data_IF_118014554961
#
_entry.id   IF_118014554961
#
_cell.length_a   1.000
_cell.length_b   1.000
_cell.length_c   1.000
_cell.angle_alpha   90.00
_cell.angle_beta   90.00
_cell.angle_gamma   90.00
#
_symmetry.space_group_name_H-M   'P 1'
#
loop_
_entity.id
_entity.type
_entity.pdbx_description
1 polymer ?
#
# COMPACT_ATOMS: atom_id res chain seq x y z
N UNK A 1 -13.80 -4.95 24.58
CA UNK A 1 -13.12 -6.01 22.77
C UNK A 1 -11.74 -5.73 22.85
N UNK A 2 -10.83 -4.87 22.36
CA UNK A 2 -9.37 -4.70 21.96
C UNK A 2 -8.68 -5.05 23.43
N UNK A 3 -9.17 -4.31 24.83
CA UNK A 3 -8.70 -4.96 25.90
C UNK A 3 -9.13 -5.82 26.43
N UNK A 4 -10.16 -6.82 25.98
CA UNK A 4 -11.20 -8.16 26.49
C UNK A 4 -11.84 -8.38 25.35
N UNK A 5 -10.96 -9.21 24.50
CA UNK A 5 -11.91 -9.69 23.63
C UNK A 5 -12.96 -11.38 23.78
N UNK A 6 -13.09 -11.67 24.60
CA UNK A 6 -13.96 -12.19 25.47
C UNK A 6 -15.81 -11.52 25.56
N UNK A 7 -15.12 -10.83 25.06
CA UNK A 7 -16.75 -9.82 25.42
C UNK A 7 -17.66 -9.76 23.80
N UNK A 8 -18.88 -10.52 23.86
CA UNK A 8 -19.69 -10.23 22.49
C UNK A 8 -19.55 -8.68 21.74
N UNK A 9 -19.11 -8.76 20.80
CA UNK A 9 -19.24 -7.08 20.03
C UNK A 9 -20.77 -6.69 20.12
N UNK A 10 -21.81 -7.37 19.67
CA UNK A 10 -22.97 -7.19 19.76
C UNK A 10 -23.99 -6.59 20.81
N UNK A 11 -23.92 -7.59 21.84
CA UNK A 11 -24.23 -7.05 23.24
C UNK A 11 -23.00 -5.98 24.02
N UNK A 12 -22.25 -6.05 23.47
CA UNK A 12 -21.57 -4.46 24.41
C UNK A 12 -21.98 -3.52 22.95
N UNK A 13 -22.07 -3.35 21.83
CA UNK A 13 -22.67 -2.59 21.02
C UNK A 13 -23.59 -1.85 21.56
N UNK A 14 -24.80 -2.42 21.95
CA UNK A 14 -26.16 -2.06 22.55
C UNK A 14 -25.79 -1.27 23.34
N UNK A 15 -24.96 -1.05 24.21
CA UNK A 15 -24.64 -0.06 25.63
C UNK A 15 -24.43 1.12 25.19
N UNK A 16 -24.25 1.43 23.81
CA UNK A 16 -23.77 2.86 22.76
C UNK A 16 -24.83 3.27 21.83
N UNK A 17 -25.88 2.76 22.01
CA UNK A 17 -27.05 3.43 21.04
C UNK A 17 -27.30 4.96 21.65
N UNK A 18 -27.90 5.60 20.66
CA UNK A 18 -27.88 7.20 21.18
C UNK A 18 -28.57 8.01 20.28
N UNK A 19 -29.74 8.53 20.41
CA UNK A 19 -30.21 9.41 19.52
C UNK A 19 -29.10 10.19 19.10
N UNK A 20 -29.62 11.12 17.88
CA UNK A 20 -28.62 12.33 17.61
C UNK A 20 -28.75 13.34 18.95
N UNK A 21 -27.68 14.04 18.94
CA UNK A 21 -27.67 15.55 19.54
C UNK A 21 -26.77 16.22 19.25
N UNK A 22 -27.98 17.82 18.99
CA UNK A 22 -27.28 18.32 18.06
C UNK A 22 -26.60 18.40 17.02
N UNK A 23 -24.66 18.26 16.76
CA UNK A 23 -24.20 17.93 15.38
C UNK A 23 -23.62 16.96 15.59
N UNK A 24 -23.95 15.83 16.45
CA UNK A 24 -23.36 14.35 16.97
C UNK A 24 -24.84 13.73 16.28
N UNK A 25 -24.25 12.51 15.66
CA UNK A 25 -25.15 11.94 14.69
C UNK A 25 -25.61 10.61 15.16
N UNK A 26 -26.79 9.96 15.38
CA UNK A 26 -27.09 9.00 16.09
C UNK A 26 -26.61 7.52 15.67
N UNK A 27 -26.63 7.05 16.77
CA UNK A 27 -25.71 5.54 16.72
C UNK A 27 -27.32 4.72 16.81
N UNK A 28 -27.94 4.42 16.02
CA UNK A 28 -29.54 3.32 15.60
C UNK A 28 -29.83 2.60 15.96
N UNK A 29 -28.42 1.40 15.76
CA UNK A 29 -28.13 -0.17 15.76
C UNK A 29 -26.78 -0.53 16.44
N UNK A 30 -26.51 -1.38 16.55
CA UNK A 30 -25.45 -1.97 17.19
C UNK A 30 -24.12 -2.39 16.05
N UNK A 31 -24.45 -2.17 15.03
CA UNK A 31 -23.38 -2.04 13.34
C UNK A 31 -23.16 -0.97 13.43
N UNK A 32 -23.94 0.13 13.79
CA UNK A 32 -23.52 1.11 13.25
C UNK A 32 -22.14 1.88 14.65
N UNK A 33 -23.05 1.41 15.19
CA UNK A 33 -21.65 1.24 16.68
C UNK A 33 -20.42 0.52 16.44
N UNK A 34 -20.40 -0.74 16.30
CA UNK A 34 -19.64 -1.10 15.90
C UNK A 34 -18.51 -1.08 14.70
N UNK A 35 -19.27 -0.30 13.62
CA UNK A 35 -18.41 0.00 12.13
C UNK A 35 -17.64 1.13 12.67
N UNK A 36 -18.59 2.35 13.26
CA UNK A 36 -17.73 3.64 14.32
C UNK A 36 -16.60 3.33 15.18
N UNK A 37 -16.46 2.32 16.10
CA UNK A 37 -15.68 1.82 16.50
C UNK A 37 -14.74 1.09 16.07
N UNK A 38 -15.21 0.80 15.06
CA UNK A 38 -13.94 -0.07 14.08
C UNK A 38 -13.27 1.06 13.13
N UNK A 39 -13.75 2.56 12.71
CA UNK A 39 -12.81 3.55 12.55
C UNK A 39 -11.76 3.66 13.37
N UNK A 40 -12.64 4.06 14.71
CA UNK A 40 -11.56 4.48 15.56
C UNK A 40 -10.60 3.51 15.78
N UNK A 41 -10.89 3.00 15.46
CA UNK A 41 -9.57 1.11 15.63
C UNK A 41 -8.51 1.64 14.71
N UNK A 42 -9.38 1.78 13.79
CA UNK A 42 -8.75 1.87 12.21
C UNK A 42 -7.45 3.46 11.96
N UNK A 43 -8.22 4.17 12.49
CA UNK A 43 -7.53 5.03 12.08
C UNK A 43 -6.22 5.28 13.59
N UNK A 44 -6.75 5.01 14.82
CA UNK A 44 -5.39 4.73 15.75
C UNK A 44 -4.35 3.13 15.58
N UNK A 45 -4.91 2.02 15.60
CA UNK A 45 -3.65 1.65 14.39
C UNK A 45 -2.92 1.68 12.73
N UNK A 46 -3.74 3.02 12.51
CA UNK A 46 -2.84 3.71 11.05
C UNK A 46 -2.15 4.92 11.54
N UNK A 47 -2.05 4.92 12.57
CA UNK A 47 -1.19 6.33 13.38
C UNK A 47 -0.26 5.89 13.91
N UNK A 48 -0.01 4.71 14.47
CA UNK A 48 1.34 4.03 14.56
C UNK A 48 2.55 3.78 14.53
N UNK A 49 3.63 4.75 14.77
CA UNK A 49 4.77 5.18 13.81
C UNK A 49 5.50 3.75 14.11
N UNK A 50 5.87 3.00 15.12
CA UNK A 50 6.55 1.93 14.94
C UNK A 50 6.07 1.03 14.24
N UNK A 51 4.69 0.63 13.80
CA UNK A 51 3.94 -0.32 12.92
C UNK A 51 4.30 0.39 11.58
N UNK A 52 4.18 1.58 11.63
CA UNK A 52 4.53 2.22 9.86
C UNK A 52 5.64 2.40 9.88
N UNK A 53 6.49 2.34 10.56
CA UNK A 53 8.09 2.06 9.96
C UNK A 53 8.56 0.40 9.50
N UNK A 54 7.79 -0.42 10.39
CA UNK A 54 8.22 -1.83 10.14
C UNK A 54 7.55 -2.24 8.81
N UNK A 55 6.13 -2.07 8.48
CA UNK A 55 6.07 -2.19 7.72
C UNK A 55 6.35 -1.24 5.93
N UNK A 56 6.23 -0.05 6.32
CA UNK A 56 7.14 0.33 5.39
C UNK A 56 8.79 -0.14 5.03
N UNK A 57 9.71 -0.64 5.62
CA UNK A 57 10.54 -1.08 5.55
C UNK A 57 10.59 -2.66 4.96
N UNK A 58 9.89 -3.52 5.19
CA UNK A 58 9.42 -4.23 4.93
C UNK A 58 8.89 -4.74 3.31
N UNK A 59 7.70 -3.48 3.32
CA UNK A 59 7.50 -3.60 1.73
C UNK A 59 8.81 -2.95 0.93
N UNK A 60 9.65 -2.28 1.22
CA UNK A 60 10.62 -1.74 0.33
C UNK A 60 11.53 -2.63 0.03
N UNK A 61 12.23 -3.39 1.12
CA UNK A 61 13.24 -4.67 1.11
C UNK A 61 12.55 -6.32 0.86
N UNK A 62 11.28 -6.54 0.66
CA UNK A 62 10.90 -7.45 0.01
C UNK A 62 9.97 -7.42 -0.63
N UNK A 63 9.17 -6.20 -0.91
CA UNK A 63 8.01 -6.00 -1.79
C UNK A 63 8.51 -6.33 -3.26
N UNK A 64 8.00 -6.18 -3.95
CA UNK A 64 7.95 -6.80 -5.60
C UNK A 64 6.64 -5.41 -6.33
N UNK A 65 7.67 -4.85 -7.52
CA UNK A 65 6.92 -3.50 -7.68
C UNK A 65 5.79 -5.15 -8.55
N UNK A 66 4.55 -4.54 -8.83
CA UNK A 66 3.99 -5.35 -10.06
C UNK A 66 3.48 -4.50 -10.73
N UNK A 67 3.38 -4.63 -12.38
CA UNK A 67 2.33 -3.94 -13.22
C UNK A 67 1.76 -4.84 -13.89
N UNK A 68 0.15 -4.30 -14.07
CA UNK A 68 -0.77 -4.74 -14.63
C UNK A 68 -1.85 -4.15 -15.66
N UNK A 69 -1.45 -4.60 -17.12
CA UNK A 69 -2.44 -3.68 -18.05
C UNK A 69 -3.51 -3.54 -17.81
N UNK A 70 -4.11 -2.57 -17.68
CA UNK A 70 -5.51 -2.36 -17.46
C UNK A 70 -6.96 -2.78 -18.80
N UNK A 71 -8.07 -3.42 -18.35
CA UNK A 71 -8.35 -3.95 -19.18
C UNK A 71 -9.01 -3.17 -20.46
N UNK A 72 -8.53 -3.68 -21.60
CA UNK A 72 -9.04 -2.92 -22.99
C UNK A 72 -8.18 -2.04 -22.88
N UNK A 73 -7.07 -1.51 -22.51
CA UNK A 73 -5.75 -1.09 -23.04
C UNK A 73 -4.72 -1.62 -23.62
N UNK A 74 -4.81 -2.62 -23.95
CA UNK A 74 -3.77 -3.62 -24.64
C UNK A 74 -2.92 -2.90 -25.69
N UNK A 75 -4.13 -2.69 -27.07
CA UNK A 75 -3.51 -2.30 -28.10
C UNK A 75 -3.18 -0.93 -28.39
N UNK A 76 -3.38 0.18 -27.43
CA UNK A 76 -3.24 1.73 -26.83
C UNK A 76 -1.88 1.20 -26.40
N UNK A 77 -1.52 0.43 -25.31
CA UNK A 77 -0.34 0.52 -24.24
C UNK A 77 0.42 -0.28 -25.10
N UNK A 78 0.66 -0.75 -26.56
CA UNK A 78 1.48 -1.98 -27.47
C UNK A 78 3.18 -1.08 -26.97
N UNK A 79 3.08 -0.24 -26.87
CA UNK A 79 4.58 0.13 -26.52
C UNK A 79 5.04 -0.37 -24.97
N UNK A 80 4.07 -0.76 -24.41
CA UNK A 80 4.85 -0.89 -23.12
C UNK A 80 4.18 -2.71 -22.79
N UNK A 81 3.67 -3.48 -23.88
CA UNK A 81 3.85 -4.65 -23.93
C UNK A 81 4.67 -5.35 -22.55
N UNK A 82 6.13 -5.01 -22.59
CA UNK A 82 6.67 -6.00 -21.49
C UNK A 82 6.49 -5.63 -20.33
N UNK A 83 5.72 -4.89 -19.85
CA UNK A 83 5.28 -4.24 -18.54
C UNK A 83 3.82 -5.08 -18.35
N UNK A 84 3.03 -5.76 -19.03
CA UNK A 84 1.67 -5.64 -19.15
C UNK A 84 0.95 -6.94 -18.02
N UNK A 85 2.15 -7.75 -17.73
CA UNK A 85 2.60 -8.68 -16.37
C UNK A 85 3.65 -8.89 -16.29
N UNK A 86 4.53 -7.97 -15.47
CA UNK A 86 5.77 -7.84 -14.95
C UNK A 86 5.44 -7.65 -13.51
N UNK A 87 6.80 -8.33 -12.69
CA UNK A 87 7.03 -8.20 -11.48
C UNK A 87 8.39 -8.10 -11.33
N UNK A 88 8.79 -7.80 -10.38
CA UNK A 88 10.86 -7.35 -10.45
C UNK A 88 10.39 -6.43 -8.78
N UNK A 89 11.72 -6.91 -7.74
CA UNK A 89 11.97 -6.55 -6.52
C UNK A 89 12.21 -5.02 -6.37
N UNK A 90 11.26 -4.51 -5.34
CA UNK A 90 10.86 -3.00 -5.59
C UNK A 90 11.93 -1.90 -5.29
N UNK A 91 12.61 -2.27 -4.50
CA UNK A 91 14.01 -1.46 -3.97
C UNK A 91 15.13 -1.93 -4.82
N UNK A 92 15.45 -2.96 -5.99
CA UNK A 92 16.16 -3.33 -6.86
C UNK A 92 15.95 -3.17 -8.39
N UNK A 93 14.66 -1.98 -8.75
CA UNK A 93 14.08 -1.89 -9.66
C UNK A 93 15.19 -1.21 -10.62
N UNK A 94 15.16 -1.40 -11.75
CA UNK A 94 15.98 -0.57 -12.65
C UNK A 94 15.34 0.56 -13.12
N UNK A 95 16.18 1.75 -13.04
CA UNK A 95 15.70 3.47 -13.40
C UNK A 95 15.07 3.19 -14.67
N UNK A 96 15.06 2.94 -15.49
CA UNK A 96 14.96 2.82 -17.31
C UNK A 96 13.36 1.85 -17.17
N UNK A 97 12.93 1.09 -16.25
CA UNK A 97 11.94 -0.03 -16.23
C UNK A 97 10.68 0.83 -15.31
N UNK A 98 11.53 1.30 -14.27
CA UNK A 98 10.56 2.19 -13.32
C UNK A 98 10.14 3.36 -13.67
N UNK A 99 10.69 3.99 -14.63
CA UNK A 99 10.00 5.31 -15.00
C UNK A 99 9.26 4.71 -17.02
N UNK A 100 9.81 3.83 -16.96
CA UNK A 100 8.56 3.29 -18.40
C UNK A 100 6.95 3.02 -17.75
N UNK A 101 7.10 2.18 -16.60
CA UNK A 101 6.39 1.85 -15.86
C UNK A 101 5.23 3.04 -15.83
N UNK A 102 6.08 4.17 -15.02
CA UNK A 102 5.53 4.97 -14.37
C UNK A 102 4.92 5.71 -15.47
N UNK A 103 5.47 5.83 -16.91
CA UNK A 103 5.30 6.67 -17.93
C UNK A 103 3.88 5.66 -17.95
N UNK A 104 3.95 4.71 -18.41
CA UNK A 104 2.92 3.60 -18.49
C UNK A 104 1.48 3.92 -17.92
N UNK A 105 1.85 4.06 -16.85
CA UNK A 105 0.55 4.39 -15.54
C UNK A 105 -0.21 5.81 -15.99
N UNK A 106 0.83 6.64 -16.22
CA UNK A 106 0.36 7.71 -16.05
C UNK A 106 -0.33 8.10 -17.66
N UNK A 107 0.06 7.33 -18.75
CA UNK A 107 -0.76 7.11 -19.55
C UNK A 107 -2.26 6.60 -19.69
N UNK A 108 -2.43 5.81 -18.38
CA UNK A 108 -3.69 4.97 -18.04
C UNK A 108 -3.71 3.64 -18.83
N UNK A 109 -2.62 2.94 -18.82
CA UNK A 109 -2.42 1.85 -19.64
C UNK A 109 -2.31 0.65 -18.73
N UNK A 110 -0.91 1.44 -17.38
CA UNK A 110 -0.61 0.10 -16.79
C UNK A 110 -1.40 0.79 -15.12
N UNK A 111 -1.57 -0.47 -14.52
CA UNK A 111 -1.35 0.03 -12.64
C UNK A 111 -0.27 -0.66 -12.71
N UNK A 112 0.39 0.05 -11.25
CA UNK A 112 1.10 -0.18 -10.52
C UNK A 112 0.63 -0.70 -9.10
N UNK A 113 1.11 -1.86 -8.75
CA UNK A 113 1.29 -2.20 -6.87
C UNK A 113 2.42 -2.58 -6.34
N UNK A 114 2.37 -2.76 -5.18
CA UNK A 114 3.26 -3.38 -3.97
C UNK A 114 3.04 -4.27 -3.85
N UNK A 115 3.62 -5.63 -3.90
CA UNK A 115 3.13 -6.78 -3.66
C UNK A 115 3.89 -7.83 -2.75
N UNK A 116 3.70 -7.91 -1.40
CA UNK A 116 4.62 -9.04 -0.24
C UNK A 116 4.45 -10.27 -1.20
N UNK A 117 5.83 -10.73 -1.12
CA UNK A 117 5.96 -12.10 -1.87
C UNK A 117 5.05 -13.23 -0.75
N UNK A 118 4.75 -14.46 -1.62
CA UNK A 118 3.74 -15.34 -0.72
C UNK A 118 1.99 -14.35 -0.11
N UNK A 119 1.89 -13.31 -0.74
CA UNK A 119 0.82 -12.64 -0.03
C UNK A 119 -0.80 -13.39 -0.70
N UNK A 120 -0.79 -14.06 -1.78
CA UNK A 120 -1.65 -14.42 -2.55
C UNK A 120 -1.72 -16.18 -1.92
N UNK A 121 -0.36 -17.01 -1.39
CA UNK A 121 -0.96 -18.06 -0.72
C UNK A 121 -0.63 -18.35 0.50
N UNK A 122 -0.84 -17.17 1.02
CA UNK A 122 -0.90 -16.99 2.47
C UNK A 122 -2.54 -16.68 3.08
N UNK A 123 -2.28 -17.58 4.03
CA UNK A 123 -4.09 -17.56 4.82
C UNK A 123 -4.65 -16.53 4.98
N UNK A 124 -3.45 -15.85 5.67
CA UNK A 124 -3.77 -14.31 5.90
C UNK A 124 -2.60 -13.57 5.37
N UNK A 125 -3.12 -11.98 4.74
CA UNK A 125 -2.13 -10.87 4.21
C UNK A 125 -0.56 -10.81 5.12
N UNK A 126 0.08 -11.27 4.83
CA UNK A 126 1.87 -10.76 6.03
C UNK A 126 1.90 -9.72 6.63
N UNK A 127 1.24 -8.25 5.82
CA UNK A 127 1.12 -6.90 6.80
C UNK A 127 -0.05 -7.27 7.77
N UNK A 128 -1.09 -8.01 7.18
CA UNK A 128 -2.31 -8.07 8.66
C UNK A 128 -1.68 -9.22 9.62
N UNK A 129 -1.02 -10.17 9.51
CA UNK A 129 -0.23 -10.39 10.83
C UNK A 129 0.98 -9.96 11.45
N UNK A 130 1.45 -8.58 10.74
CA UNK A 130 2.39 -7.85 11.43
C UNK A 130 1.63 -6.66 12.15
N UNK A 131 0.52 -6.02 12.07
CA UNK A 131 -0.55 -5.34 12.22
C UNK A 131 -0.96 -6.00 13.77
N UNK A 132 -1.74 -6.63 13.57
CA UNK A 132 -2.65 -7.60 15.11
C UNK A 132 -1.02 -8.15 15.68
N UNK A 133 -0.30 -8.53 15.30
CA UNK A 133 1.07 -9.10 16.15
C UNK A 133 0.97 -7.52 17.16
N UNK A 134 1.49 -6.12 16.74
CA UNK A 134 1.93 -4.90 17.27
C UNK A 134 0.31 -4.67 18.25
N UNK A 135 -0.65 -5.00 17.88
CA UNK A 135 -2.17 -4.90 18.90
C UNK A 135 -1.95 -5.87 19.97
N UNK A 136 -1.59 -6.82 19.99
CA UNK A 136 -1.72 -8.17 20.40
C UNK A 136 -3.62 -9.00 20.43
N UNK A 137 -3.48 -8.78 18.68
CA UNK A 137 -4.73 -9.17 18.27
C UNK A 137 -4.26 -10.73 17.94
N UNK A 138 -5.12 -11.61 18.21
CA UNK A 138 -5.05 -13.12 17.73
C UNK A 138 -6.62 -13.86 17.67
N UNK A 139 -6.72 -14.69 16.72
CA UNK A 139 -8.01 -15.18 16.56
C UNK A 139 -8.04 -16.87 17.18
N UNK A 140 -8.44 -16.59 18.46
CA UNK A 140 -8.36 -17.59 19.69
C UNK A 140 -9.90 -18.50 19.94
N UNK A 141 -10.75 -17.89 19.20
CA UNK A 141 -12.54 -18.34 19.14
C UNK A 141 -13.13 -17.86 20.01
N UNK A 142 -12.64 -16.59 20.35
CA UNK A 142 -13.31 -15.61 21.50
C UNK A 142 -14.33 -14.87 20.76
N UNK A 143 -15.18 -14.57 21.36
CA UNK A 143 -16.10 -13.42 20.91
C UNK A 143 -16.20 -12.60 19.80
N UNK A 144 -14.66 -11.67 20.27
CA UNK A 144 -14.50 -10.29 19.23
C UNK A 144 -13.40 -10.77 18.36
N UNK A 145 -12.72 -11.73 18.67
CA UNK A 145 -11.32 -12.17 17.54
C UNK A 145 -12.18 -11.94 15.92
N UNK A 146 -13.27 -12.60 15.67
CA UNK A 146 -12.99 -12.23 14.26
C UNK A 146 -13.95 -10.77 13.92
N UNK A 147 -14.66 -10.09 14.58
CA UNK A 147 -14.37 -8.40 14.75
C UNK A 147 -12.97 -7.77 14.36
N UNK A 148 -12.58 -7.92 15.99
CA UNK A 148 -10.81 -7.29 15.63
C UNK A 148 -9.76 -7.82 14.57
N UNK A 149 -10.16 -9.14 13.74
CA UNK A 149 -9.49 -9.71 12.63
C UNK A 149 -10.04 -8.82 12.03
N UNK A 150 -11.38 -8.18 11.17
CA UNK A 150 -11.93 -7.43 10.29
C UNK A 150 -11.27 -6.14 10.43
N UNK A 151 -11.09 -5.88 11.78
CA UNK A 151 -10.52 -4.32 12.05
C UNK A 151 -9.01 -4.40 11.65
N UNK A 152 -8.09 -5.37 11.46
CA UNK A 152 -6.74 -5.44 11.21
C UNK A 152 -7.09 -5.76 9.73
N UNK A 153 -7.71 -6.03 8.75
CA UNK A 153 -8.00 -6.03 7.67
C UNK A 153 -8.08 -4.99 7.15
N UNK A 154 -8.99 -4.27 7.64
CA UNK A 154 -9.09 -3.01 7.19
C UNK A 154 -8.45 -2.06 7.16
N UNK A 155 -7.64 -1.80 8.41
CA UNK A 155 -6.84 -0.94 8.77
C UNK A 155 -5.34 -1.67 7.89
N UNK A 156 -4.83 -2.40 7.28
CA UNK A 156 -4.53 -2.49 6.09
C UNK A 156 -5.02 -2.18 4.68
N UNK A 157 -5.95 -2.64 4.58
CA UNK A 157 -6.48 -2.38 3.26
C UNK A 157 -6.88 -0.96 2.46
N UNK A 158 -7.42 -0.57 4.05
CA UNK A 158 -7.68 1.02 3.60
C UNK A 158 -7.45 1.82 4.17
N UNK A 159 -6.38 1.87 5.20
CA UNK A 159 -5.54 2.76 5.55
C UNK A 159 -3.94 2.88 5.44
N UNK A 160 -3.38 1.90 6.09
CA UNK A 160 -1.90 1.94 5.67
C UNK A 160 -1.26 1.26 4.17
N UNK A 161 -2.15 0.73 3.35
CA UNK A 161 -1.49 0.36 2.24
C UNK A 161 -1.81 1.36 1.53
N UNK A 162 -2.50 1.89 0.91
CA UNK A 162 -2.16 2.66 0.11
C UNK A 162 -1.85 4.04 0.44
N UNK A 163 -1.35 4.33 1.95
CA UNK A 163 -0.70 5.45 1.47
C UNK A 163 1.13 4.90 1.53
N UNK A 164 1.20 3.97 2.24
CA UNK A 164 2.48 3.13 1.84
C UNK A 164 2.60 3.00 0.59
N UNK A 165 2.07 2.47 -0.29
CA UNK A 165 2.13 2.33 -1.74
C UNK A 165 2.00 3.75 -2.68
N UNK A 166 1.42 4.88 -2.16
CA UNK A 166 1.52 5.95 -2.53
C UNK A 166 3.62 6.41 -2.56
N UNK A 167 3.79 6.28 -0.84
CA UNK A 167 4.76 7.08 -0.24
C UNK A 167 6.44 5.93 -0.90
N UNK A 168 6.12 4.60 -1.22
CA UNK A 168 6.86 4.14 -2.05
C UNK A 168 7.37 4.30 -3.61
N UNK A 169 6.08 4.12 -3.87
CA UNK A 169 6.27 4.62 -5.32
C UNK A 169 6.96 6.07 -5.81
N UNK A 170 6.11 6.90 -4.92
CA UNK A 170 7.20 8.19 -4.91
C UNK A 170 8.46 7.85 -4.71
N UNK A 171 8.95 7.46 -3.98
CA UNK A 171 10.43 7.49 -3.49
C UNK A 171 11.15 6.45 -4.82
N UNK A 172 10.57 5.54 -5.01
CA UNK A 172 10.93 4.83 -6.17
C UNK A 172 11.22 5.34 -7.43
N UNK A 173 9.93 6.42 -7.81
CA UNK A 173 10.42 7.30 -8.64
C UNK A 173 11.16 8.17 -8.56
N UNK A 174 11.57 9.06 -7.25
CA UNK A 174 12.69 10.02 -7.24
C UNK A 174 13.94 9.44 -7.31
N UNK A 175 14.55 8.40 -6.82
CA UNK A 175 15.26 7.33 -7.32
C UNK A 175 15.58 7.30 -8.50
N UNK A 176 15.00 6.89 -9.35
CA UNK A 176 14.59 6.80 -10.66
C UNK A 176 15.52 7.64 -11.47
N UNK A 177 14.62 8.87 -11.83
CA UNK A 177 14.23 10.04 -12.00
C UNK A 177 15.90 10.78 -11.25
N UNK A 178 16.75 10.45 -10.75
CA UNK A 178 18.02 10.76 -10.21
C UNK A 178 18.74 10.36 -11.17
N UNK A 179 18.65 8.95 -10.97
CA UNK A 179 20.02 7.76 -12.14
C UNK A 179 19.40 8.70 -12.85
N UNK A 180 18.39 8.52 -13.81
CA UNK A 180 17.98 9.26 -15.42
C UNK A 180 19.07 10.30 -15.50
N UNK A 181 19.11 11.74 -14.36
CA UNK A 181 19.51 12.88 -14.65
C UNK A 181 21.05 12.59 -14.82
N UNK A 182 21.36 11.98 -13.50
CA UNK A 182 23.19 11.14 -13.65
C UNK A 182 23.62 10.82 -14.42
N UNK A 183 23.14 9.84 -15.94
CA UNK A 183 23.14 9.12 -17.00
C UNK A 183 23.26 10.31 -17.78
N UNK A 184 22.06 11.43 -18.37
CA UNK A 184 22.09 12.53 -19.09
C UNK A 184 23.35 13.36 -18.92
N UNK A 185 23.06 13.77 -17.67
CA UNK A 185 24.43 14.60 -17.72
C UNK A 185 25.92 14.50 -17.59
N UNK A 186 26.27 12.89 -17.72
CA UNK A 186 27.54 12.07 -18.14
C UNK A 186 27.41 12.17 -19.54
N UNK A 187 26.42 11.73 -20.17
CA UNK A 187 26.53 11.96 -21.77
C UNK A 187 27.03 13.09 -22.65
N UNK A 188 25.79 14.02 -21.60
CA UNK A 188 26.43 15.19 -21.75
C UNK A 188 27.76 15.70 -22.35
N UNK A 189 28.23 15.45 -21.03
CA UNK A 189 29.54 15.90 -20.85
C UNK A 189 30.19 15.67 -22.14
N UNK A 190 30.46 13.95 -22.00
CA UNK A 190 31.17 13.24 -22.86
C UNK A 190 30.59 13.82 -24.70
N UNK A 191 29.87 13.89 -24.74
CA UNK A 191 29.56 15.21 -26.28
C UNK A 191 30.25 16.13 -26.32
N UNK A 192 30.13 17.02 -25.34
CA UNK A 192 30.60 18.20 -25.39
C UNK A 192 32.35 18.24 -25.46
N UNK A 193 32.81 17.29 -24.95
CA UNK A 193 34.05 17.06 -24.47
C UNK A 193 34.59 15.89 -25.72
N UNK A 194 33.75 15.57 -26.32
CA UNK A 194 34.14 15.02 -28.16
C UNK A 194 35.17 16.27 -28.96
N UNK A 195 36.54 15.34 -29.59
CA UNK A 195 36.97 16.32 -29.93
C UNK A 195 36.41 16.68 -31.59
N UNK A 196 36.46 18.19 -31.79
CA UNK A 196 35.83 18.23 -32.79
C UNK A 196 36.84 17.85 -34.16
N UNK A 197 35.62 17.75 -35.14
CA UNK A 197 36.18 16.88 -36.53
C UNK A 197 36.95 18.28 -37.02
N UNK A 198 37.58 18.28 -37.05
CA UNK A 198 38.98 19.32 -37.48
C UNK A 198 38.59 19.62 -38.85
N UNK A 199 39.44 21.16 -39.57
CA UNK A 199 38.92 21.56 -40.56
C UNK A 199 39.50 20.74 -41.39
N UNK A 200 38.13 20.78 -43.06
CA UNK A 200 38.33 20.04 -44.09
C UNK A 200 38.89 20.69 -45.08
#
# INVERSE_FOLDING_TARGET
>A
MLADPTLNPESEAEKYLRPAEGDIPAIEDAKAALDGAKQILMERFAEDPELIGQLRERLWQEGELSARVLEGKQQEGAKFSDYFEHDEKLAKAPSHRALAMFRARNEGVLSLSIRLPGEEEAPVHPAQVTIAKQFGISDQGRPADKWLSEVVRWTWRVKLYTALETELLGRLREQAELTAIEVFAANLKDLLLAAPAGRK
#
